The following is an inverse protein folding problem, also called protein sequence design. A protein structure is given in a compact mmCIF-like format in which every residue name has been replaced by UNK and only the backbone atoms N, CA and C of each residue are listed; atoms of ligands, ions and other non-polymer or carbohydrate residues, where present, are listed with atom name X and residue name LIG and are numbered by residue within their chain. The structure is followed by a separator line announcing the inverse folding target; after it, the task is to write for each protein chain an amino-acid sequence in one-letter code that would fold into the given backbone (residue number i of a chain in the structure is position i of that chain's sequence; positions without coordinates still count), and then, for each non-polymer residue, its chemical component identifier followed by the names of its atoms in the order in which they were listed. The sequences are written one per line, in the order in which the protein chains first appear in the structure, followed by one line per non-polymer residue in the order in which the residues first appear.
data_IF_061707818226
#
_entry.id   IF_061707818226
#
_cell.length_a   1.000
_cell.length_b   1.000
_cell.length_c   1.000
_cell.angle_alpha   90.00
_cell.angle_beta   90.00
_cell.angle_gamma   90.00
#
_symmetry.space_group_name_H-M   'P 1'
#
loop_
_entity.id
_entity.type
_entity.pdbx_description
1 polymer ?
#
# COMPACT_ATOMS: atom_id res chain seq x y z
N UNK A 1 16.68 -1.98 -15.19
CA UNK A 1 15.96 -2.18 -14.46
C UNK A 1 14.91 -1.04 -13.92
N UNK A 2 13.67 -0.29 -14.64
CA UNK A 2 12.77 0.56 -14.72
C UNK A 2 12.05 0.70 -12.95
N UNK A 3 11.67 1.57 -12.70
CA UNK A 3 10.53 1.92 -11.46
C UNK A 3 9.49 1.55 -11.74
N UNK A 4 9.27 1.55 -12.96
CA UNK A 4 7.16 1.51 -13.28
C UNK A 4 7.53 1.28 -14.80
N UNK A 5 6.03 0.65 -15.38
CA UNK A 5 6.03 0.56 -16.79
C UNK A 5 5.98 1.56 -17.90
N UNK A 6 5.36 2.36 -16.86
CA UNK A 6 5.24 4.08 -17.48
C UNK A 6 6.89 4.45 -17.80
N UNK A 7 7.44 4.16 -16.89
CA UNK A 7 8.93 4.87 -17.44
C UNK A 7 9.24 4.12 -18.31
N UNK A 8 9.42 2.92 -18.46
CA UNK A 8 9.41 1.97 -19.88
C UNK A 8 8.45 2.73 -21.34
N UNK A 9 7.40 3.17 -21.08
CA UNK A 9 6.98 3.71 -21.96
C UNK A 9 7.63 5.11 -22.29
N UNK A 10 7.70 6.10 -21.35
CA UNK A 10 7.87 7.57 -22.00
C UNK A 10 9.38 7.26 -21.93
N UNK A 11 10.35 6.18 -21.75
CA UNK A 11 11.78 5.93 -22.46
C UNK A 11 11.52 5.51 -24.03
N UNK A 12 10.84 4.50 -24.41
CA UNK A 12 9.90 4.06 -25.60
C UNK A 12 10.01 5.51 -26.09
N UNK A 13 8.85 6.26 -26.10
CA UNK A 13 8.75 7.84 -26.81
C UNK A 13 9.77 8.94 -26.72
N UNK A 14 10.69 8.82 -25.74
CA UNK A 14 12.06 9.31 -26.04
C UNK A 14 12.76 9.05 -27.60
N UNK A 15 13.19 7.27 -27.02
CA UNK A 15 13.51 6.95 -27.81
C UNK A 15 13.22 6.92 -29.43
N UNK A 16 11.56 6.76 -29.66
CA UNK A 16 11.05 7.26 -30.95
C UNK A 16 11.48 8.77 -31.41
N UNK A 17 11.54 9.89 -30.86
CA UNK A 17 11.22 11.10 -30.78
C UNK A 17 9.78 11.43 -31.32
N UNK A 18 8.92 10.96 -30.03
CA UNK A 18 7.40 11.07 -29.69
C UNK A 18 7.00 12.07 -29.10
N UNK A 19 6.59 12.79 -29.49
CA UNK A 19 6.23 14.39 -29.01
C UNK A 19 4.78 14.05 -27.53
N UNK A 20 5.62 14.45 -26.53
CA UNK A 20 4.55 13.88 -25.61
C UNK A 20 3.90 15.29 -25.22
N UNK A 21 2.43 15.20 -25.45
CA UNK A 21 1.78 16.47 -24.40
C UNK A 21 1.30 16.59 -23.07
N UNK A 22 0.90 17.24 -22.66
CA UNK A 22 0.53 17.93 -21.34
C UNK A 22 -0.35 16.42 -20.66
N UNK A 23 -1.33 15.80 -21.76
CA UNK A 23 -1.90 14.81 -20.96
C UNK A 23 -1.05 13.78 -20.84
N UNK A 24 -0.71 12.75 -21.76
CA UNK A 24 0.46 11.73 -21.79
C UNK A 24 1.35 12.05 -20.60
N UNK A 25 2.10 13.18 -20.73
CA UNK A 25 3.04 13.40 -19.57
C UNK A 25 2.08 13.57 -18.22
N UNK A 26 0.71 13.78 -18.20
CA UNK A 26 0.05 13.53 -16.43
C UNK A 26 0.24 11.98 -16.37
N UNK A 27 -0.97 11.40 -17.25
CA UNK A 27 -0.92 9.74 -17.66
C UNK A 27 0.42 9.00 -17.28
N UNK A 28 1.54 9.41 -17.60
CA UNK A 28 2.86 8.91 -17.64
C UNK A 28 3.26 9.28 -16.16
N UNK A 29 3.65 10.37 -15.76
CA UNK A 29 3.84 10.70 -14.07
C UNK A 29 2.88 9.84 -13.23
N UNK A 30 1.59 9.93 -13.66
CA UNK A 30 0.39 9.44 -12.70
C UNK A 30 0.98 7.67 -12.15
N UNK A 31 1.65 6.79 -13.62
CA UNK A 31 1.95 5.60 -13.62
C UNK A 31 3.25 5.65 -12.72
N UNK A 32 3.96 6.26 -13.05
CA UNK A 32 5.91 6.39 -12.56
C UNK A 32 5.38 6.68 -10.63
N UNK A 33 4.97 7.55 -10.24
CA UNK A 33 4.07 7.72 -8.79
C UNK A 33 3.40 6.65 -8.14
N UNK A 34 2.63 6.51 -8.89
CA UNK A 34 1.28 5.07 -8.51
C UNK A 34 2.65 3.94 -7.76
N UNK A 35 3.33 3.00 -8.62
CA UNK A 35 4.31 2.33 -8.47
C UNK A 35 5.57 2.41 -7.44
N UNK A 36 6.41 3.86 -7.85
CA UNK A 36 6.72 4.40 -6.23
C UNK A 36 6.02 4.83 -5.43
N UNK A 37 5.24 4.54 -5.34
CA UNK A 37 4.54 4.99 -3.76
C UNK A 37 5.20 6.48 -3.42
N UNK A 38 5.26 7.56 -4.69
CA UNK A 38 5.43 8.86 -4.93
C UNK A 38 6.73 8.83 -4.44
N UNK A 39 7.65 7.84 -5.12
CA UNK A 39 9.35 7.97 -4.58
C UNK A 39 9.54 7.09 -3.39
N UNK A 40 8.93 7.04 -2.63
CA UNK A 40 8.82 6.92 -1.52
C UNK A 40 9.26 5.15 -0.98
N UNK A 41 9.02 4.46 -2.42
CA UNK A 41 9.26 2.97 -1.91
C UNK A 41 11.06 2.34 -2.36
N UNK A 42 11.55 1.40 -2.00
CA UNK A 42 12.46 1.24 -2.82
C UNK A 42 12.98 0.30 -4.57
N UNK A 43 11.89 0.29 -4.81
CA UNK A 43 11.78 0.07 -6.13
C UNK A 43 11.94 1.64 -6.80
N UNK A 44 12.11 2.56 -6.55
CA UNK A 44 12.36 4.08 -6.91
C UNK A 44 13.71 4.18 -7.13
N UNK A 45 13.83 4.79 -8.83
CA UNK A 45 15.45 4.82 -9.58
C UNK A 45 15.63 5.63 -9.87
N UNK A 46 17.13 6.82 -9.81
CA UNK A 46 17.26 7.62 -10.57
C UNK A 46 16.92 8.35 -11.88
N UNK A 47 16.53 7.35 -12.78
CA UNK A 47 16.26 7.48 -14.34
C UNK A 47 14.18 7.75 -13.78
N UNK A 48 13.81 7.14 -13.01
CA UNK A 48 12.24 7.30 -12.51
C UNK A 48 12.34 8.82 -11.89
N UNK A 49 13.04 9.27 -11.40
CA UNK A 49 12.85 10.46 -11.29
C UNK A 49 13.60 11.87 -11.81
N UNK A 50 14.58 11.38 -12.96
CA UNK A 50 14.66 12.43 -14.00
C UNK A 50 13.27 12.37 -15.24
N UNK A 51 12.71 10.90 -15.16
CA UNK A 51 11.95 11.09 -15.99
C UNK A 51 10.13 11.96 -15.88
N UNK A 52 9.96 11.80 -14.06
CA UNK A 52 9.31 12.70 -13.74
C UNK A 52 9.47 13.63 -13.81
N UNK A 53 10.82 14.46 -13.65
CA UNK A 53 10.76 15.55 -13.69
C UNK A 53 10.18 16.46 -14.77
N UNK A 54 11.39 15.58 -15.61
CA UNK A 54 11.02 16.34 -17.11
C UNK A 54 9.81 15.97 -18.01
N UNK A 55 8.65 15.13 -17.38
CA UNK A 55 7.42 15.11 -17.46
C UNK A 55 6.86 15.95 -16.74
N UNK A 56 6.90 16.56 -15.71
CA UNK A 56 6.32 18.25 -15.08
C UNK A 56 7.47 19.05 -15.79
N UNK A 57 8.12 19.60 -16.46
CA UNK A 57 8.59 20.01 -17.22
C UNK A 57 7.21 19.96 -18.68
N UNK A 58 7.16 19.28 -19.20
CA UNK A 58 6.26 19.31 -20.24
C UNK A 58 4.37 19.41 -19.59
N UNK A 59 4.57 20.18 -18.76
CA UNK A 59 3.13 20.18 -18.00
C UNK A 59 2.36 19.06 -17.62
N UNK A 60 3.08 18.09 -16.84
CA UNK A 60 2.14 17.04 -16.22
C UNK A 60 1.15 17.70 -14.72
N UNK A 61 0.11 17.14 -14.65
CA UNK A 61 -0.74 17.98 -13.37
C UNK A 61 -0.10 17.09 -11.87
N UNK A 62 1.18 17.58 -12.08
CA UNK A 62 1.84 16.91 -10.58
C UNK A 62 1.06 17.06 -9.22
N UNK A 63 0.15 18.35 -8.91
CA UNK A 63 -0.54 18.79 -7.76
C UNK A 63 -1.96 18.25 -7.28
N UNK A 64 -2.26 17.79 -8.95
CA UNK A 64 -3.49 17.07 -9.03
C UNK A 64 -3.13 15.68 -8.82
N UNK A 65 -1.88 15.33 -9.31
CA UNK A 65 -1.89 13.61 -9.03
C UNK A 65 -1.81 13.73 -7.67
N UNK A 66 -1.13 13.98 -7.13
CA UNK A 66 -0.70 14.09 -5.41
C UNK A 66 -2.16 14.18 -4.73
N UNK A 67 -2.89 15.13 -4.84
CA UNK A 67 -4.24 15.44 -4.67
C UNK A 67 -4.93 14.24 -4.48
N UNK A 68 -5.07 13.52 -5.55
CA UNK A 68 -5.53 12.05 -6.00
C UNK A 68 -4.76 10.74 -5.24
N UNK A 69 -3.76 10.52 -5.08
CA UNK A 69 -3.48 9.30 -4.82
C UNK A 69 -3.14 9.76 -2.95
N UNK A 70 -2.93 10.80 -2.54
CA UNK A 70 -2.07 10.34 -1.48
C UNK A 70 -3.07 11.35 0.02
N UNK A 71 -3.60 12.75 -0.48
CA UNK A 71 -4.71 13.92 0.01
C UNK A 71 -6.11 13.01 -0.13
N UNK A 72 -6.44 12.48 -1.05
CA UNK A 72 -7.90 12.32 -1.09
C UNK A 72 -8.33 11.02 -0.27
N UNK A 73 -8.51 11.29 0.79
CA UNK A 73 -9.00 10.21 1.75
C UNK A 73 -10.33 11.12 2.16
N UNK A 74 -11.53 10.26 2.22
CA UNK A 74 -12.96 10.64 2.57
C UNK A 74 -12.95 10.46 4.42
N UNK A 75 -13.61 11.12 4.58
CA UNK A 75 -13.73 11.23 6.06
C UNK A 75 -14.28 9.72 6.60
N UNK A 76 -15.12 9.01 5.88
CA UNK A 76 -15.39 7.60 6.34
C UNK A 76 -13.49 6.38 6.49
N UNK A 77 -13.12 6.87 5.28
CA UNK A 77 -11.81 6.05 4.91
C UNK A 77 -10.92 6.63 6.78
N UNK A 78 -10.57 7.98 6.75
CA UNK A 78 -10.12 7.91 7.96
C UNK A 78 -10.41 7.75 9.58
N UNK A 79 -11.71 8.05 9.45
CA UNK A 79 -12.56 7.38 10.82
C UNK A 79 -12.25 5.71 10.87
N UNK A 80 -12.70 4.78 9.20
CA UNK A 80 -11.95 3.44 9.61
C UNK A 80 -10.50 3.41 9.85
N UNK A 81 -9.42 4.16 9.07
CA UNK A 81 -8.37 3.96 9.65
C UNK A 81 -7.63 4.28 10.76
N UNK A 82 -8.40 5.37 11.74
CA UNK A 82 -8.64 5.72 12.99
C UNK A 82 -8.65 4.32 14.15
N UNK A 83 -9.72 3.83 13.81
CA UNK A 83 -9.94 2.43 14.45
C UNK A 83 -8.86 1.38 14.18
N UNK A 84 -8.40 1.04 13.16
CA UNK A 84 -7.11 0.23 13.21
C UNK A 84 -5.59 1.01 13.41
N UNK A 85 -5.63 1.76 13.59
CA UNK A 85 -4.54 3.00 13.82
C UNK A 85 -4.29 2.33 15.52
N UNK A 86 -5.49 2.45 16.35
CA UNK A 86 -5.82 2.69 17.84
C UNK A 86 -5.41 1.33 18.25
N UNK A 87 -5.01 0.36 17.58
CA UNK A 87 -4.84 -0.90 17.52
C UNK A 87 -3.43 -1.62 17.34
N UNK A 88 -2.70 -0.44 16.41
CA UNK A 88 -1.29 -0.65 16.28
C UNK A 88 -0.35 -1.47 17.67
N UNK A 89 0.53 -2.42 17.36
CA UNK A 89 0.97 -3.22 18.17
C UNK A 89 2.33 -3.67 17.46
N UNK A 90 3.50 -3.39 18.00
CA UNK A 90 4.48 -3.56 17.88
C UNK A 90 5.00 -4.92 18.72
N UNK A 91 5.54 -5.90 18.12
CA UNK A 91 6.49 -7.21 18.58
C UNK A 91 7.89 -6.70 18.18
N UNK A 92 8.44 -6.74 19.52
CA UNK A 92 9.95 -6.88 19.03
C UNK A 92 10.60 -7.99 18.67
N UNK A 93 9.94 -9.27 19.06
CA UNK A 93 10.63 -10.48 18.85
C UNK A 93 10.71 -11.05 17.28
N UNK A 94 9.32 -10.78 17.11
CA UNK A 94 9.19 -10.60 15.22
C UNK A 94 9.93 -9.46 14.20
N UNK A 95 10.13 -7.99 15.15
CA UNK A 95 9.76 -6.59 14.46
C UNK A 95 9.05 -6.57 13.26
N UNK A 96 7.89 -6.90 14.38
CA UNK A 96 7.04 -6.56 13.45
C UNK A 96 5.85 -5.44 14.01
N UNK A 97 5.17 -4.54 12.89
CA UNK A 97 4.34 -3.78 13.26
C UNK A 97 2.78 -4.49 12.81
N UNK A 98 2.05 -4.78 13.08
CA UNK A 98 0.55 -5.24 12.97
C UNK A 98 -0.80 -4.48 13.87
N UNK A 99 -1.66 -4.16 12.66
CA UNK A 99 -2.90 -3.59 12.78
C UNK A 99 -4.10 -5.10 12.60
N UNK A 100 -5.21 -4.46 13.06
CA UNK A 100 -6.56 -5.48 12.45
C UNK A 100 -7.75 -4.23 11.98
N UNK A 101 -8.68 -5.39 10.91
CA UNK A 101 -10.13 -4.73 10.91
C UNK A 101 -10.67 -5.60 11.04
N UNK A 102 -12.18 -5.41 11.83
CA UNK A 102 -13.25 -6.09 12.25
C UNK A 102 -13.81 -5.99 11.07
N UNK A 103 -14.99 -6.98 11.10
CA UNK A 103 -16.18 -6.57 10.10
C UNK A 103 -17.08 -5.55 11.23
N UNK A 104 -17.27 -6.03 12.42
CA UNK A 104 -17.94 -4.48 13.03
C UNK A 104 -17.63 -3.23 13.01
N UNK A 105 -16.20 -2.73 11.93
CA UNK A 105 -15.64 -1.49 11.85
C UNK A 105 -16.58 -1.45 10.72
N UNK A 106 -16.60 -1.41 10.12
CA UNK A 106 -17.58 -1.61 8.74
C UNK A 106 -19.08 -1.48 9.27
N UNK A 107 -19.25 -1.71 10.17
CA UNK A 107 -21.28 -1.54 10.64
C UNK A 107 -21.34 0.06 11.18
N UNK A 108 -19.54 0.26 11.96
CA UNK A 108 -20.07 2.07 12.77
C UNK A 108 -19.47 2.74 11.06
N UNK A 109 -18.85 2.69 10.06
CA UNK A 109 -18.20 3.36 9.40
C UNK A 109 -19.14 3.25 7.68
N UNK A 110 -20.33 2.88 8.11
CA UNK A 110 -21.05 2.20 6.70
C UNK A 110 -20.55 2.67 5.21
N UNK A 111 -20.21 3.84 5.04
CA UNK A 111 -19.78 4.77 4.01
C UNK A 111 -17.93 4.33 3.98
N UNK A 112 -17.62 3.90 4.06
CA UNK A 112 -16.11 3.27 4.79
C UNK A 112 -16.35 1.96 3.31
N UNK A 113 -15.48 1.48 2.28
CA UNK A 113 -15.37 0.85 0.93
C UNK A 113 -13.80 0.00 1.65
N UNK A 114 -14.30 -1.21 1.27
CA UNK A 114 -12.99 -2.01 0.94
C UNK A 114 -11.99 -1.97 0.25
N UNK A 115 -11.52 -0.81 -0.15
CA UNK A 115 -10.67 -0.11 -0.83
C UNK A 115 -10.02 1.13 0.07
N UNK A 116 -10.67 1.39 0.90
CA UNK A 116 -10.52 2.47 2.06
C UNK A 116 -9.34 1.63 2.82
N UNK A 117 -9.58 0.26 3.36
CA UNK A 117 -8.61 -0.64 3.91
C UNK A 117 -7.11 -0.91 3.41
N UNK A 118 -7.12 -1.10 1.85
CA UNK A 118 -5.87 -1.29 1.06
C UNK A 118 -5.02 -0.34 1.25
N UNK A 119 -5.12 0.85 1.11
CA UNK A 119 -4.46 1.76 1.70
C UNK A 119 -3.50 1.95 2.90
N UNK A 120 -4.24 1.51 4.05
CA UNK A 120 -3.18 0.95 5.10
C UNK A 120 -2.07 0.93 4.88
N UNK A 121 -2.19 -0.20 5.19
CA UNK A 121 -0.33 -1.03 4.63
C UNK A 121 0.42 0.02 4.21
N UNK A 122 0.20 0.42 2.91
CA UNK A 122 0.86 1.05 2.24
C UNK A 122 1.47 2.39 3.11
N UNK A 123 0.71 2.95 3.91
CA UNK A 123 0.77 4.15 4.83
C UNK A 123 1.80 4.02 5.76
N UNK A 124 1.30 2.65 6.78
CA UNK A 124 2.35 1.90 7.47
C UNK A 124 3.43 2.09 6.93
N UNK A 125 3.68 1.43 6.40
CA UNK A 125 4.88 0.83 5.38
C UNK A 125 5.71 2.03 5.30
N UNK A 126 5.31 3.54 5.02
CA UNK A 126 6.10 4.35 4.77
C UNK A 126 6.88 5.49 5.80
N UNK A 127 5.77 4.88 6.57
CA UNK A 127 6.10 5.70 8.09
C UNK A 127 6.10 5.14 9.39
N UNK A 128 6.40 3.80 9.52
CA UNK A 128 6.74 2.90 10.34
C UNK A 128 8.20 3.37 10.45
N UNK A 129 9.24 4.21 10.82
CA UNK A 129 10.18 4.36 10.86
C UNK A 129 10.95 2.92 11.74
N UNK A 130 10.73 2.13 12.15
CA UNK A 130 11.12 0.92 13.25
C UNK A 130 10.89 -0.71 12.87
N UNK A 131 9.98 -0.64 12.14
CA UNK A 131 10.14 -2.31 12.09
C UNK A 131 9.88 -2.91 10.55
N UNK A 132 10.40 -3.77 10.79
CA UNK A 132 10.98 -4.52 9.14
C UNK A 132 10.37 -4.80 8.92
N UNK A 133 8.61 -5.31 9.32
CA UNK A 133 7.72 -5.83 8.45
C UNK A 133 6.50 -4.88 9.22
N UNK A 134 5.35 -4.89 8.40
CA UNK A 134 3.82 -4.47 8.48
C UNK A 134 2.99 -5.73 8.46
N UNK A 135 2.08 -5.99 9.22
CA UNK A 135 0.80 -7.27 8.98
C UNK A 135 -0.09 -6.35 9.01
N UNK A 136 -1.26 -6.04 8.30
CA UNK A 136 -2.46 -5.48 8.16
C UNK A 136 -3.81 -6.49 8.04
N UNK A 137 -4.45 -7.16 9.23
CA UNK A 137 -5.54 -8.11 8.47
C UNK A 137 -7.02 -7.79 8.30
N UNK A 138 -7.60 -8.31 8.00
CA UNK A 138 -8.75 -7.48 7.55
C UNK A 138 -9.77 -8.92 7.80
N UNK A 139 -10.95 -8.47 8.91
CA UNK A 139 -11.87 -10.03 8.24
C UNK A 139 -12.90 -9.64 7.18
N UNK A 140 -13.15 -10.79 6.89
CA UNK A 140 -14.21 -10.56 5.72
C UNK A 140 -15.63 -11.61 6.14
N UNK A 141 -16.75 -11.32 5.29
CA UNK A 141 -17.96 -11.94 5.85
C UNK A 141 -17.90 -13.33 5.72
N UNK A 142 -17.07 -14.04 4.70
CA UNK A 142 -17.21 -15.23 4.69
C UNK A 142 -16.45 -16.63 5.65
N UNK A 143 -15.87 -15.70 6.83
CA UNK A 143 -15.60 -15.94 8.18
C UNK A 143 -14.17 -16.44 7.52
N UNK A 144 -13.34 -15.36 6.99
CA UNK A 144 -12.03 -15.80 6.19
C UNK A 144 -11.08 -14.17 7.34
N UNK A 145 -9.69 -14.04 6.95
CA UNK A 145 -9.09 -13.33 7.15
C UNK A 145 -8.36 -12.95 5.85
N UNK A 146 -7.92 -11.77 5.84
CA UNK A 146 -7.23 -11.18 4.58
C UNK A 146 -5.88 -10.71 4.87
N UNK A 147 -4.72 -11.03 4.80
CA UNK A 147 -3.55 -10.94 5.51
C UNK A 147 -2.81 -9.78 4.73
N UNK A 148 -2.76 -8.67 4.74
CA UNK A 148 -1.42 -7.92 4.01
C UNK A 148 -0.24 -7.72 4.70
N UNK A 149 0.88 -7.66 4.07
CA UNK A 149 2.18 -8.06 4.50
C UNK A 149 2.93 -6.52 3.40
N UNK A 150 3.80 -5.92 4.37
CA UNK A 150 4.72 -5.09 3.77
C UNK A 150 6.16 -5.45 4.67
N UNK A 151 7.21 -5.15 3.74
CA UNK A 151 8.38 -4.84 4.39
C UNK A 151 9.75 -4.49 3.46
N UNK A 152 10.62 -3.81 4.12
CA UNK A 152 11.79 -3.01 3.49
C UNK A 152 12.66 -3.51 3.57
N UNK A 153 13.64 -4.61 4.61
CA UNK A 153 14.25 -5.52 3.98
C UNK A 153 13.57 -6.60 4.25
N UNK A 154 13.15 -7.60 4.66
CA UNK A 154 12.83 -8.69 4.68
C UNK A 154 12.23 -9.22 3.29
N UNK A 155 12.11 -10.62 3.06
CA UNK A 155 11.37 -11.44 2.41
C UNK A 155 9.96 -11.99 2.73
N UNK A 156 9.03 -11.24 2.70
CA UNK A 156 7.94 -11.47 2.83
C UNK A 156 6.78 -12.47 2.29
N UNK A 157 7.73 -12.70 1.25
CA UNK A 157 6.66 -13.47 0.30
C UNK A 157 6.55 -15.44 0.49
N UNK A 158 7.67 -15.40 1.31
CA UNK A 158 7.71 -16.89 1.75
C UNK A 158 7.11 -17.43 2.79
N UNK A 159 7.00 -15.75 3.59
CA UNK A 159 5.93 -15.83 4.68
C UNK A 159 4.04 -16.44 4.25
N UNK A 160 3.76 -15.52 2.90
CA UNK A 160 2.45 -15.35 2.50
C UNK A 160 2.54 -16.91 1.85
N UNK A 161 3.20 -17.12 1.02
CA UNK A 161 3.11 -18.85 0.69
C UNK A 161 2.90 -19.52 1.32
N UNK A 162 3.60 -19.72 2.39
CA UNK A 162 3.26 -20.50 3.49
C UNK A 162 2.03 -20.63 4.27
N UNK A 163 1.47 -19.71 3.94
CA UNK A 163 -0.34 -19.25 4.82
C UNK A 163 -1.18 -19.21 2.98
N UNK A 164 -0.72 -20.08 2.57
CA UNK A 164 -1.88 -20.38 1.22
C UNK A 164 -1.76 -19.36 0.27
N UNK A 165 -1.13 -17.65 0.28
CA UNK A 165 -1.70 -16.44 -0.44
C UNK A 165 0.52 -16.66 -1.29
N UNK A 166 0.21 -15.50 -1.38
CA UNK A 166 1.59 -15.00 -2.75
C UNK A 166 1.78 -13.50 -2.46
N UNK A 167 3.11 -13.21 -3.58
CA UNK A 167 3.26 -11.67 -4.00
C UNK A 167 4.59 -11.69 -4.30
N UNK A 168 4.87 -10.19 -3.94
CA UNK A 168 6.51 -10.29 -4.76
C UNK A 168 7.30 -9.85 -3.18
N UNK A 169 8.82 -9.93 -2.95
CA UNK A 169 9.52 -10.02 -2.06
C UNK A 169 9.29 -8.83 -0.42
N UNK A 170 8.93 -7.98 -1.29
CA UNK A 170 8.24 -6.65 -0.36
C UNK A 170 6.86 -6.35 -0.05
N UNK A 171 5.85 -6.90 -0.86
CA UNK A 171 4.69 -6.51 -0.67
C UNK A 171 4.17 -8.43 -1.10
N UNK A 172 3.10 -8.64 0.09
CA UNK A 172 2.47 -10.13 -0.70
C UNK A 172 1.22 -10.24 0.54
N UNK A 173 0.21 -11.03 0.07
CA UNK A 173 -0.98 -10.85 1.18
C UNK A 173 -1.13 -12.37 1.03
N UNK A 174 -1.63 -12.72 1.75
CA UNK A 174 -2.91 -14.31 2.42
C UNK A 174 -4.04 -14.31 2.92
N UNK A 175 -4.43 -15.52 2.81
CA UNK A 175 -6.29 -15.79 3.05
C UNK A 175 -6.24 -16.59 3.88
N UNK A 176 -6.53 -16.72 5.34
CA UNK A 176 -6.90 -18.02 5.90
C UNK A 176 -8.12 -18.00 6.65
N UNK A 177 -8.56 -18.94 6.70
CA UNK A 177 -10.42 -19.47 7.37
C UNK A 177 -9.79 -18.67 9.25
N UNK A 178 -10.95 -18.36 9.39
CA UNK A 178 -11.06 -17.93 10.78
C UNK A 178 -11.28 -16.66 11.16
N UNK A 179 -11.88 -16.20 12.13
CA UNK A 179 -11.93 -14.73 12.47
C UNK A 179 -11.41 -14.12 13.35
N UNK A 180 -10.93 -13.07 13.73
CA UNK A 180 -9.91 -12.07 14.83
C UNK A 180 -10.71 -12.16 16.11
N UNK A 181 -10.29 -13.07 17.28
CA UNK A 181 -11.03 -12.15 18.56
C UNK A 181 -9.59 -11.65 19.28
N UNK A 182 -10.59 -10.66 19.99
CA UNK A 182 -9.98 -9.57 20.89
C UNK A 182 -9.97 -10.27 22.14
N UNK A 183 -8.37 -10.47 23.27
CA UNK A 183 -8.67 -11.14 24.24
C UNK A 183 -8.74 -9.76 25.25
N UNK A 184 -8.38 -9.71 26.57
CA UNK A 184 -8.24 -9.02 27.53
C UNK A 184 -6.73 -7.93 26.85
N UNK A 185 -6.15 -6.62 27.49
CA UNK A 185 -5.27 -6.33 26.83
C UNK A 185 -4.85 -6.28 25.35
N UNK A 186 -5.83 -6.56 24.64
CA UNK A 186 -5.31 -6.28 23.28
C UNK A 186 -4.67 -7.44 22.28
N UNK A 187 -4.65 -8.69 23.14
CA UNK A 187 -4.15 -9.58 22.76
C UNK A 187 -4.91 -10.24 21.68
N UNK A 188 -4.50 -10.40 20.08
CA UNK A 188 -5.48 -10.61 19.07
C UNK A 188 -4.97 -12.39 18.93
N UNK A 189 -6.15 -12.98 18.68
CA UNK A 189 -6.38 -15.13 18.27
C UNK A 189 -6.95 -14.47 17.22
N UNK A 190 -6.26 -15.13 16.22
CA UNK A 190 -6.88 -16.26 15.16
C UNK A 190 -8.15 -17.50 16.00
N UNK A 191 -9.27 -17.65 15.26
CA UNK A 191 -9.73 -18.68 15.83
C UNK A 191 -10.35 -19.32 14.60
N UNK A 192 -10.41 -20.87 14.07
CA UNK A 192 -10.95 -20.78 13.13
C UNK A 192 -12.58 -21.60 13.79
#
# INVERSE_FOLDING_TARGET
DACSTAELVYQFFMLLGISIDSKMATSLLTGILTDTSCFSNAGTTSQGMEAAGHLCALGARHPEILRQLVLNKSMPTLKLWGLALSRLCYNEHFNLTSTYFLLEDLKEVPEATEEAMEGLSNFLNAVSGGSDTILVLREMPNRTIKGSLRSIRRDISKLAKFLGGGGHKKASGFTIHGRILVGAEGKVKIVA
#
